data_IF_539927910225
#
_entry.id   IF_539927910225
#
_cell.length_a   1.000
_cell.length_b   1.000
_cell.length_c   1.000
_cell.angle_alpha   90.00
_cell.angle_beta   90.00
_cell.angle_gamma   90.00
#
_symmetry.space_group_name_H-M   'P 1'
#
loop_
_entity.id
_entity.type
_entity.pdbx_description
1 polymer ?
#
# COMPACT_ATOMS: atom_id res chain seq x y z
N UNK A 1 15.69 -0.80 10.39
CA UNK A 1 15.51 -1.85 10.32
C UNK A 1 14.44 -2.22 8.84
N UNK A 2 14.90 -2.68 7.91
CA UNK A 2 14.19 -3.67 7.13
C UNK A 2 12.71 -4.14 7.74
N UNK A 3 11.41 -4.30 7.39
CA UNK A 3 10.25 -5.28 8.09
C UNK A 3 10.38 -6.08 7.65
N UNK A 4 9.89 -7.58 7.96
CA UNK A 4 9.86 -8.93 7.21
C UNK A 4 9.50 -8.79 5.98
N UNK A 5 9.71 -9.76 5.58
CA UNK A 5 8.80 -9.94 4.26
C UNK A 5 7.37 -10.38 3.56
N UNK A 6 7.08 -10.97 4.87
CA UNK A 6 5.65 -11.29 4.78
C UNK A 6 4.64 -9.94 5.74
N UNK A 7 5.36 -8.70 6.46
CA UNK A 7 4.81 -7.81 6.91
C UNK A 7 4.01 -6.86 6.18
N UNK A 8 3.30 -6.36 6.28
CA UNK A 8 2.01 -5.41 5.76
C UNK A 8 2.97 -3.92 5.46
N UNK A 9 2.62 -3.26 4.65
CA UNK A 9 2.95 -2.07 4.18
C UNK A 9 2.37 -1.05 3.83
N UNK A 10 2.87 0.24 4.42
CA UNK A 10 1.91 1.55 4.44
C UNK A 10 1.81 2.14 3.15
N UNK A 11 0.88 2.95 3.10
CA UNK A 11 1.07 3.84 2.32
C UNK A 11 2.12 4.94 1.59
N UNK A 12 2.84 5.51 2.33
CA UNK A 12 3.94 5.77 2.39
C UNK A 12 5.12 4.90 1.88
N UNK A 13 5.59 3.74 2.52
CA UNK A 13 5.89 2.97 2.21
C UNK A 13 6.03 2.39 0.57
N UNK A 14 4.96 2.12 0.10
CA UNK A 14 4.20 1.77 -1.20
C UNK A 14 4.89 2.69 -1.99
N UNK A 15 4.44 4.12 -1.41
CA UNK A 15 4.90 5.43 -2.57
C UNK A 15 6.68 5.76 -2.48
N UNK A 16 7.07 5.48 -1.34
CA UNK A 16 8.84 4.97 -1.87
C UNK A 16 9.14 3.94 -3.04
N UNK A 17 8.60 2.92 -2.65
CA UNK A 17 8.71 1.86 -3.63
C UNK A 17 8.74 2.21 -4.33
N UNK A 18 7.65 2.79 -5.13
CA UNK A 18 6.82 2.65 -6.56
C UNK A 18 7.81 4.03 -7.23
N UNK A 19 8.32 4.58 -6.27
CA UNK A 19 8.38 6.62 -6.72
C UNK A 19 7.03 7.10 -7.45
N UNK A 20 5.95 6.66 -6.50
CA UNK A 20 4.62 7.66 -6.91
C UNK A 20 3.94 7.99 -5.83
N UNK A 21 3.43 9.48 -6.39
CA UNK A 21 2.77 10.03 -4.48
C UNK A 21 1.82 8.97 -4.26
N UNK A 22 2.48 9.78 -2.92
CA UNK A 22 0.66 9.00 -2.01
C UNK A 22 -0.94 9.04 -2.53
N UNK A 23 -0.68 10.07 -3.22
CA UNK A 23 -1.94 10.29 -3.72
C UNK A 23 -2.17 10.00 -4.86
N UNK A 24 -1.90 9.34 -5.92
CA UNK A 24 -1.62 8.50 -6.83
C UNK A 24 -2.18 7.65 -6.80
N UNK A 25 -1.46 7.22 -5.52
CA UNK A 25 -2.04 5.44 -4.62
C UNK A 25 -3.38 5.47 -4.74
N UNK A 26 -4.11 6.58 -3.82
CA UNK A 26 -5.23 6.83 -3.34
C UNK A 26 -6.27 6.64 -4.29
N UNK A 27 -5.92 7.61 -5.40
CA UNK A 27 -6.76 7.77 -6.37
C UNK A 27 -6.70 6.28 -7.40
N UNK A 28 -5.83 5.14 -7.48
CA UNK A 28 -5.68 4.03 -7.63
C UNK A 28 -6.80 2.97 -7.31
N UNK A 29 -6.57 3.38 -5.84
CA UNK A 29 -7.76 2.45 -4.53
C UNK A 29 -9.14 3.01 -5.28
N UNK A 30 -9.44 4.08 -6.26
CA UNK A 30 -10.76 4.63 -6.18
C UNK A 30 -11.12 3.37 -7.88
N UNK A 31 -10.14 3.07 -8.36
CA UNK A 31 -10.02 3.28 -10.43
C UNK A 31 -10.08 1.51 -10.27
N UNK A 32 -9.17 0.92 -9.61
CA UNK A 32 -8.81 -0.27 -9.59
C UNK A 32 -9.27 -1.22 -8.89
N UNK A 33 -9.94 -2.53 -8.92
CA UNK A 33 -10.44 -3.31 -8.30
C UNK A 33 -9.55 -4.27 -7.15
N UNK A 34 -8.54 -4.58 -7.94
CA UNK A 34 -7.46 -4.98 -7.87
C UNK A 34 -6.77 -4.37 -6.76
N UNK A 35 -6.38 -3.24 -6.27
CA UNK A 35 -5.57 -2.02 -5.30
C UNK A 35 -6.67 -2.15 -4.63
N UNK A 36 -6.12 -2.92 -3.66
CA UNK A 36 -7.66 -2.97 -2.18
C UNK A 36 -6.91 -3.07 -0.85
N UNK A 37 -6.34 -1.84 -0.19
CA UNK A 37 -5.50 -2.02 0.95
C UNK A 37 -6.62 -2.34 2.29
N UNK A 38 -5.79 -3.02 3.27
CA UNK A 38 -6.57 -3.39 4.23
C UNK A 38 -6.71 -2.10 5.12
N UNK A 39 -7.69 -1.39 5.71
CA UNK A 39 -8.43 -0.60 6.07
C UNK A 39 -8.34 -1.29 7.85
N UNK A 40 -7.43 -0.76 8.44
CA UNK A 40 -7.26 -0.81 10.32
C UNK A 40 -8.32 0.34 10.63
N UNK A 41 -7.96 0.33 12.27
CA UNK A 41 -8.92 1.44 13.13
C UNK A 41 -8.29 3.11 12.69
N UNK A 42 -8.80 3.65 12.89
CA UNK A 42 -8.36 5.27 12.16
C UNK A 42 -7.98 5.56 11.02
N UNK A 43 -8.58 4.76 9.60
CA UNK A 43 -8.66 5.26 8.75
C UNK A 43 -7.15 4.74 8.00
N UNK A 44 -6.11 3.78 9.34
CA UNK A 44 -4.89 3.86 8.08
C UNK A 44 -4.94 2.81 6.95
N UNK A 45 -4.30 2.54 6.01
CA UNK A 45 -4.19 1.65 5.14
C UNK A 45 -2.85 1.39 4.85
N UNK A 46 -3.30 -0.47 4.87
CA UNK A 46 -2.14 -0.87 4.88
C UNK A 46 -2.23 -1.91 3.30
N UNK A 47 -1.11 -2.38 2.87
CA UNK A 47 -1.18 -3.13 1.89
C UNK A 47 -0.12 -4.40 2.02
N UNK A 48 -1.19 -5.23 1.24
CA UNK A 48 -0.48 -6.57 1.49
C UNK A 48 1.10 -6.91 0.55
N UNK A 49 1.95 -7.61 1.40
CA UNK A 49 3.15 -8.00 0.39
C UNK A 49 3.06 -8.62 -0.68
N UNK A 50 2.23 -9.25 -0.53
CA UNK A 50 1.47 -10.07 -1.77
C UNK A 50 0.99 -8.95 -3.35
N UNK A 51 0.72 -8.09 -2.70
CA UNK A 51 0.52 -6.91 -3.39
C UNK A 51 1.26 -6.15 -4.02
N UNK A 52 2.62 -6.39 -3.66
CA UNK A 52 4.34 -5.99 -3.72
C UNK A 52 4.98 -6.98 -4.69
N UNK A 53 4.68 -7.56 -4.75
CA UNK A 53 5.24 -8.99 -5.57
C UNK A 53 5.20 -8.10 -7.64
N UNK A 54 6.06 -8.50 -8.10
CA UNK A 54 5.80 -8.47 -9.28
C UNK A 54 6.00 -10.01 -10.02
#
# INVERSE_FOLDING_TARGET
MKKAPDAFRTISEVSDWLDTPAHVLRFWESKFSQVKPVKRAGGRRYYRPDDMRL
#
